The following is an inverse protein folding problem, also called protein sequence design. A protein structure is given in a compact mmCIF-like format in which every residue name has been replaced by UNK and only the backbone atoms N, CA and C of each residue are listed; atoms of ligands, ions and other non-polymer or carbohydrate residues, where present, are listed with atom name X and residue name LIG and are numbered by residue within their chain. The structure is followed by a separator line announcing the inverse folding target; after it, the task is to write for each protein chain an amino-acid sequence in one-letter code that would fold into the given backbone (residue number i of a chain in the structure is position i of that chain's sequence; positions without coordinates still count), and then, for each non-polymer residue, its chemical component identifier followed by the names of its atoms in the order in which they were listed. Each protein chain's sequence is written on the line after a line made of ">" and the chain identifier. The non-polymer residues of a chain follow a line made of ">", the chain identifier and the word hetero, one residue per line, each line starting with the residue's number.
data_IF_321628451391
#
_entry.id   IF_321628451391
#
_cell.length_a   1.000
_cell.length_b   1.000
_cell.length_c   1.000
_cell.angle_alpha   90.00
_cell.angle_beta   90.00
_cell.angle_gamma   90.00
#
_symmetry.space_group_name_H-M   'P 1'
#
loop_
_entity.id
_entity.type
_entity.pdbx_description
1 polymer ?
#
# COMPACT_ATOMS: atom_id res chain seq x y z
N UNK A 1 -16.85 -17.80 -1.50
CA UNK A 1 -16.03 -17.44 -1.01
C UNK A 1 -15.03 -17.36 -0.07
N UNK A 2 -14.19 -16.66 0.32
CA UNK A 2 -13.53 -16.73 1.16
C UNK A 2 -14.31 -16.33 2.67
N UNK A 3 -14.13 -16.97 3.50
CA UNK A 3 -14.26 -16.64 4.46
C UNK A 3 -13.68 -15.98 5.75
N UNK A 4 -14.34 -14.64 6.42
CA UNK A 4 -13.48 -13.36 7.22
C UNK A 4 -12.45 -14.30 7.61
N UNK A 5 -12.59 -15.06 8.67
CA UNK A 5 -12.18 -15.89 9.49
C UNK A 5 -10.44 -16.58 9.07
N UNK A 6 -10.64 -16.40 7.79
CA UNK A 6 -9.62 -17.28 7.63
C UNK A 6 -8.37 -16.85 8.33
N UNK A 7 -8.09 -16.69 7.97
CA UNK A 7 -6.46 -16.78 8.45
C UNK A 7 -6.46 -15.67 9.85
N UNK A 8 -5.51 -16.21 10.29
CA UNK A 8 -5.97 -15.14 11.64
C UNK A 8 -5.89 -13.71 11.44
N UNK A 9 -5.41 -13.39 10.76
CA UNK A 9 -5.71 -11.71 10.97
C UNK A 9 -7.16 -11.56 10.27
N UNK A 10 -7.97 -12.22 10.79
CA UNK A 10 -9.34 -11.66 10.52
C UNK A 10 -9.59 -10.94 9.38
N UNK A 11 -9.22 -9.51 9.77
CA UNK A 11 -9.33 -8.60 8.99
C UNK A 11 -8.55 -8.40 8.04
N UNK A 12 -7.76 -9.46 7.65
CA UNK A 12 -7.75 -9.19 6.19
C UNK A 12 -8.39 -9.49 5.62
N UNK A 13 -9.59 -9.27 5.29
CA UNK A 13 -10.10 -10.04 4.57
C UNK A 13 -10.98 -9.69 4.02
N UNK A 14 -12.01 -9.81 3.80
CA UNK A 14 -11.72 -10.33 3.40
C UNK A 14 -13.18 -10.83 2.83
N UNK A 15 -13.97 -10.53 3.81
CA UNK A 15 -15.32 -10.97 3.70
C UNK A 15 -16.18 -9.95 3.83
N UNK A 16 -15.95 -9.02 3.19
CA UNK A 16 -16.71 -7.86 2.94
C UNK A 16 -17.60 -7.85 1.28
N UNK A 17 -17.25 -7.05 0.53
CA UNK A 17 -17.74 -6.87 -1.04
C UNK A 17 -17.34 -5.67 -1.88
N UNK A 18 -17.15 -5.84 -3.48
CA UNK A 18 -16.51 -4.64 -4.20
C UNK A 18 -17.45 -5.06 -5.13
N UNK A 19 -18.60 -3.86 -5.71
CA UNK A 19 -19.47 -4.08 -6.39
C UNK A 19 -18.84 -2.74 -7.73
N UNK A 20 -19.12 -2.44 -8.80
CA UNK A 20 -19.08 -1.66 -9.78
C UNK A 20 -19.07 -0.10 -9.36
N UNK A 21 -18.27 0.64 -9.96
CA UNK A 21 -18.64 2.20 -9.18
C UNK A 21 -17.75 2.30 -8.05
N UNK A 22 -17.37 1.53 -7.10
CA UNK A 22 -16.57 1.94 -6.13
C UNK A 22 -15.18 2.39 -6.73
N UNK A 23 -14.41 3.43 -5.68
CA UNK A 23 -13.49 4.01 -5.44
C UNK A 23 -11.75 2.98 -5.14
N UNK A 24 -11.27 3.01 -5.24
CA UNK A 24 -9.97 2.37 -4.86
C UNK A 24 -9.33 3.66 -4.01
N UNK A 25 -8.52 2.90 -2.98
CA UNK A 25 -8.13 4.31 -2.57
C UNK A 25 -6.91 3.10 -1.63
N UNK A 26 -5.29 4.31 -1.99
CA UNK A 26 -4.47 3.45 -1.33
C UNK A 26 -4.00 4.59 0.25
N UNK A 27 -3.94 3.75 1.35
CA UNK A 27 -3.48 4.54 2.79
C UNK A 27 -2.18 3.93 2.79
N UNK A 28 -1.34 4.70 2.81
CA UNK A 28 -0.02 4.67 3.19
C UNK A 28 1.06 4.52 1.81
N UNK A 29 2.00 4.36 2.03
CA UNK A 29 3.29 4.78 0.74
C UNK A 29 3.73 3.47 0.32
N UNK A 30 3.77 3.33 -0.81
CA UNK A 30 3.99 2.06 -1.64
C UNK A 30 5.85 2.11 -1.79
N UNK A 31 6.22 0.71 -1.77
CA UNK A 31 7.49 0.42 -1.91
C UNK A 31 8.39 0.85 -0.67
N UNK A 32 8.15 1.39 0.14
CA UNK A 32 8.92 1.79 1.33
C UNK A 32 9.96 0.70 2.15
N UNK A 33 9.30 -0.40 2.32
CA UNK A 33 9.99 -1.23 3.08
C UNK A 33 11.15 -2.34 2.36
N UNK A 34 10.63 -2.20 0.54
CA UNK A 34 11.83 -2.88 -0.27
C UNK A 34 12.67 -1.55 -0.51
N UNK A 35 12.54 -0.64 -0.31
CA UNK A 35 13.13 0.50 -0.92
C UNK A 35 14.57 0.77 0.55
N UNK A 36 14.17 0.19 2.18
CA UNK A 36 14.91 0.61 3.13
C UNK A 36 15.42 -1.00 3.15
N UNK A 37 15.52 -2.02 2.41
CA UNK A 37 15.81 -3.05 2.36
C UNK A 37 16.95 -3.07 1.08
N UNK A 38 16.85 -2.13 -0.09
CA UNK A 38 17.85 -2.03 -1.17
C UNK A 38 19.21 -1.11 -0.13
N UNK A 39 18.41 -0.14 0.42
CA UNK A 39 19.31 0.62 0.98
C UNK A 39 19.99 -0.06 2.27
N UNK A 40 19.93 -0.88 2.84
CA UNK A 40 20.22 -1.60 3.89
C UNK A 40 21.85 -2.83 3.45
N UNK A 41 21.20 -3.15 2.10
CA UNK A 41 22.31 -4.25 1.29
C UNK A 41 23.29 -3.13 0.28
N UNK A 42 22.85 -1.59 -0.12
CA UNK A 42 23.74 -1.14 -1.24
C UNK A 42 24.13 0.41 -0.66
N UNK A 43 24.06 0.39 0.64
CA UNK A 43 24.27 1.73 1.37
C UNK A 43 25.53 2.16 0.72
N UNK A 44 26.77 1.64 0.61
CA UNK A 44 27.75 2.32 0.04
C UNK A 44 27.26 2.78 -1.62
N UNK A 45 26.69 1.99 -2.51
CA UNK A 45 26.41 2.52 -3.71
C UNK A 45 25.83 3.94 -3.25
N UNK A 46 24.38 3.43 -2.52
CA UNK A 46 23.08 4.88 -2.19
C UNK A 46 24.15 6.25 -2.01
N UNK A 47 24.65 6.00 -0.48
CA UNK A 47 25.37 7.31 0.04
C UNK A 47 26.56 7.74 -1.15
N UNK A 48 27.42 7.04 -2.39
CA UNK A 48 27.83 7.72 -3.23
C UNK A 48 26.91 8.27 -4.27
N UNK A 49 25.80 8.12 -4.47
CA UNK A 49 24.75 8.86 -5.61
C UNK A 49 23.90 10.01 -4.72
N UNK A 50 23.69 9.79 -3.83
CA UNK A 50 22.67 10.63 -3.03
C UNK A 50 23.30 11.18 -1.63
N UNK A 51 22.63 12.71 -1.31
CA UNK A 51 22.70 13.06 -0.17
C UNK A 51 22.58 12.27 1.06
N UNK A 52 23.36 12.92 2.45
CA UNK A 52 22.80 12.44 3.43
C UNK A 52 21.17 12.64 4.09
N UNK A 53 20.87 13.85 3.32
CA UNK A 53 19.89 14.23 3.89
C UNK A 53 18.47 13.64 3.15
N UNK A 54 18.84 12.93 1.63
CA UNK A 54 18.01 12.54 0.71
C UNK A 54 17.88 10.69 2.08
N UNK A 55 18.81 10.27 2.14
CA UNK A 55 18.48 9.27 2.14
C UNK A 55 18.08 8.81 3.62
N UNK A 56 18.24 9.77 4.73
CA UNK A 56 17.40 9.89 5.54
C UNK A 56 16.15 9.35 6.43
N UNK A 57 15.36 9.86 4.52
CA UNK A 57 14.23 9.38 4.28
C UNK A 57 13.93 7.81 4.49
N UNK A 58 15.06 6.98 3.56
CA UNK A 58 14.58 5.84 3.96
C UNK A 58 14.93 5.13 5.32
N UNK A 59 15.46 5.95 6.49
CA UNK A 59 16.10 5.69 7.81
C UNK A 59 15.30 5.34 8.43
N UNK A 60 14.23 6.51 8.03
CA UNK A 60 13.28 7.14 9.59
C UNK A 60 12.01 6.61 9.41
N UNK A 61 11.47 6.27 10.53
CA UNK A 61 10.20 5.37 10.91
C UNK A 61 8.98 6.26 10.59
N UNK A 62 8.08 5.36 10.20
CA UNK A 62 6.56 5.95 9.56
C UNK A 62 6.03 6.85 10.81
N UNK A 63 5.61 7.33 10.05
CA UNK A 63 5.30 8.28 11.44
C UNK A 63 3.63 7.64 11.60
N UNK A 64 3.15 6.72 11.65
CA UNK A 64 1.59 6.13 12.03
C UNK A 64 1.80 4.91 11.43
N UNK A 65 1.02 4.29 11.68
CA UNK A 65 0.36 2.84 11.01
C UNK A 65 -0.98 2.79 11.07
N UNK A 66 -1.12 2.36 9.95
CA UNK A 66 -1.91 1.95 8.68
C UNK A 66 -2.85 0.92 9.21
N UNK A 67 -2.41 -0.18 9.79
CA UNK A 67 -3.23 -0.87 10.14
C UNK A 67 -3.90 -0.70 11.50
N UNK A 68 -3.40 0.15 12.18
CA UNK A 68 -3.84 0.92 13.36
C UNK A 68 -5.05 2.09 13.11
N UNK A 69 -5.03 2.56 12.17
CA UNK A 69 -5.77 3.96 11.23
C UNK A 69 -6.89 2.72 10.55
N UNK A 70 -6.94 2.05 9.96
CA UNK A 70 -7.59 1.02 9.38
C UNK A 70 -8.35 0.44 10.20
N UNK A 71 -8.12 -0.29 11.48
CA UNK A 71 -8.87 -0.99 12.10
C UNK A 71 -9.72 0.44 13.29
N UNK A 72 -9.69 1.37 13.36
CA UNK A 72 -10.03 3.00 13.77
C UNK A 72 -11.35 3.28 12.83
N UNK A 73 -11.28 2.81 11.27
CA UNK A 73 -12.08 3.52 10.68
C UNK A 73 -13.18 2.26 10.38
N UNK A 74 -12.69 1.29 10.51
CA UNK A 74 -13.65 0.53 10.25
C UNK A 74 -14.79 0.30 11.43
N UNK A 75 -14.33 0.88 12.55
CA UNK A 75 -15.50 0.71 13.83
C UNK A 75 -16.45 1.88 13.65
N UNK A 76 -15.77 2.96 13.02
CA UNK A 76 -16.85 3.80 12.63
C UNK A 76 -18.35 3.51 12.08
N UNK A 77 -19.28 3.86 12.52
CA UNK A 77 -20.56 3.69 11.95
C UNK A 77 -21.17 3.62 10.52
N UNK A 78 -20.32 4.90 10.48
CA UNK A 78 -20.94 5.22 8.55
C UNK A 78 -19.21 4.89 7.79
N UNK A 79 -18.81 3.72 8.40
CA UNK A 79 -17.07 3.89 7.84
C UNK A 79 -17.58 3.26 5.78
N UNK A 80 -17.36 4.03 5.09
CA UNK A 80 -17.85 3.87 4.11
C UNK A 80 -16.82 2.82 3.11
N UNK A 81 -16.03 1.78 3.67
CA UNK A 81 -14.80 0.84 3.46
C UNK A 81 -15.27 -0.52 3.29
N UNK A 82 -15.14 -1.01 2.29
CA UNK A 82 -16.15 -2.23 2.02
C UNK A 82 -15.49 -3.69 2.36
N UNK A 83 -13.54 -3.44 1.60
CA UNK A 83 -12.83 -4.27 1.99
C UNK A 83 -11.38 -3.60 1.27
N UNK A 84 -10.82 -4.74 1.77
CA UNK A 84 -9.06 -3.76 1.57
C UNK A 84 -8.01 -4.92 1.81
N UNK A 85 -7.00 -4.86 1.59
CA UNK A 85 -5.95 -5.69 1.18
C UNK A 85 -4.62 -4.88 1.46
N UNK A 86 -3.84 -5.87 2.48
CA UNK A 86 -2.64 -5.21 2.76
C UNK A 86 -1.59 -5.44 1.32
N UNK A 87 -0.54 -3.85 1.07
CA UNK A 87 0.55 -4.51 0.48
C UNK A 87 1.40 -5.11 1.01
N UNK A 88 2.00 -6.33 0.45
CA UNK A 88 3.15 -6.95 1.26
C UNK A 88 4.16 -7.60 -0.04
N UNK A 89 4.43 -8.64 -0.06
CA UNK A 89 5.61 -9.15 -0.97
C UNK A 89 4.67 -8.81 -2.64
N UNK A 90 5.42 -8.52 -3.07
CA UNK A 90 4.71 -8.27 -4.65
C UNK A 90 4.74 -6.84 -4.80
N UNK A 91 4.34 -5.71 -3.92
CA UNK A 91 4.12 -4.57 -3.89
C UNK A 91 2.68 -4.23 -3.87
N UNK A 92 2.14 -3.35 -3.98
CA UNK A 92 1.19 -2.63 -4.11
C UNK A 92 0.29 -3.34 -5.38
N UNK A 93 0.91 -3.38 -7.02
CA UNK A 93 0.06 -4.38 -7.81
C UNK A 93 0.06 -5.57 -7.16
N UNK A 94 0.22 -6.34 -6.67
CA UNK A 94 0.40 -7.60 -6.26
C UNK A 94 -1.33 -7.65 -5.19
N UNK A 95 -1.01 -6.88 -4.40
CA UNK A 95 -2.22 -6.43 -3.40
C UNK A 95 -3.70 -6.22 -4.55
N UNK A 96 -3.71 -5.06 -5.57
CA UNK A 96 -4.20 -4.53 -6.20
C UNK A 96 -4.86 -6.30 -7.00
N UNK A 97 -3.89 -7.10 -7.49
CA UNK A 97 -4.53 -8.85 -7.89
C UNK A 97 -5.35 -9.11 -7.20
N UNK A 98 -4.40 -9.58 -6.22
CA UNK A 98 -5.44 -10.02 -5.03
C UNK A 98 -6.88 -9.34 -4.90
N UNK A 99 -7.17 -8.26 -4.72
CA UNK A 99 -8.11 -7.97 -4.66
C UNK A 99 -9.42 -7.83 -5.53
N UNK A 100 -8.90 -8.14 -7.34
CA UNK A 100 -9.51 -8.07 -8.07
C UNK A 100 -9.90 -9.89 -8.28
N UNK A 101 -9.25 -10.31 -7.89
CA UNK A 101 -9.13 -11.78 -7.83
C UNK A 101 -9.98 -12.81 -7.11
N UNK A 102 -9.92 -12.12 -5.68
CA UNK A 102 -10.64 -12.44 -4.61
C UNK A 102 -12.57 -12.04 -5.07
N UNK A 103 -12.31 -10.70 -5.73
CA UNK A 103 -14.04 -10.80 -5.56
C UNK A 103 -14.46 -10.74 -6.99
N UNK A 104 -13.41 -10.87 -7.95
CA UNK A 104 -13.90 -11.26 -9.33
C UNK A 104 -14.40 -10.10 -10.17
N UNK A 105 -13.96 -8.84 -9.92
CA UNK A 105 -13.99 -7.83 -10.43
C UNK A 105 -12.97 -7.04 -11.13
N UNK A 106 -13.03 -6.05 -12.55
CA UNK A 106 -12.21 -5.64 -12.84
C UNK A 106 -11.41 -4.20 -12.28
N UNK A 107 -10.80 -3.75 -12.25
CA UNK A 107 -9.99 -2.58 -11.72
C UNK A 107 -9.40 -1.99 -12.70
N UNK A 108 -9.68 -0.19 -12.89
CA UNK A 108 -9.09 0.63 -13.76
C UNK A 108 -8.44 1.21 -12.56
N UNK A 109 -7.10 1.61 -12.39
CA UNK A 109 -6.31 2.43 -11.84
C UNK A 109 -5.16 3.79 -12.89
N UNK A 110 -4.70 4.56 -12.21
CA UNK A 110 -4.20 5.41 -12.28
C UNK A 110 -2.96 5.36 -11.55
N UNK A 111 -1.72 4.49 -12.36
CA UNK A 111 -0.44 4.38 -11.48
C UNK A 111 -0.03 5.65 -10.38
N UNK A 112 0.36 6.82 -11.17
CA UNK A 112 0.21 8.28 -10.78
C UNK A 112 0.06 8.51 -9.70
N UNK A 113 -1.58 8.20 -9.04
CA UNK A 113 -2.12 8.34 -8.15
C UNK A 113 -1.64 7.33 -6.76
N UNK A 114 -0.77 6.35 -6.88
CA UNK A 114 0.13 5.78 -5.86
C UNK A 114 0.32 6.30 -5.44
N UNK A 115 0.32 6.44 -3.73
CA UNK A 115 1.21 6.97 -3.05
C UNK A 115 2.45 6.45 -2.97
N UNK A 116 3.53 7.49 -3.32
CA UNK A 116 4.88 6.80 -3.12
C UNK A 116 6.00 8.16 -3.10
N UNK A 117 6.70 7.72 -1.89
CA UNK A 117 7.93 8.98 -1.26
C UNK A 117 9.00 9.12 -2.71
N UNK A 118 9.10 9.80 -3.07
CA UNK A 118 10.65 10.36 -4.32
C UNK A 118 11.89 9.62 -3.86
N UNK A 119 12.25 9.30 -2.93
CA UNK A 119 13.25 8.60 -2.34
C UNK A 119 12.91 7.26 -2.35
N UNK A 120 11.87 6.32 -2.58
CA UNK A 120 11.69 5.26 -3.52
C UNK A 120 11.70 5.12 -4.78
N UNK A 121 11.16 5.94 -5.30
CA UNK A 121 11.17 6.39 -7.05
C UNK A 121 13.02 6.30 -7.35
N UNK A 122 13.68 6.91 -6.92
CA UNK A 122 14.65 6.90 -7.46
C UNK A 122 16.13 5.82 -7.17
N UNK A 123 15.63 5.58 -6.00
CA UNK A 123 16.06 4.04 -5.77
C UNK A 123 15.89 2.60 -6.64
N UNK A 124 14.14 2.54 -7.01
CA UNK A 124 13.92 1.67 -7.89
C UNK A 124 14.36 2.60 -9.47
N UNK A 125 14.69 3.41 -9.68
CA UNK A 125 15.43 4.01 -10.72
C UNK A 125 16.72 3.61 -10.86
N UNK A 126 17.50 3.94 -9.67
CA UNK A 126 19.11 3.19 -10.22
C UNK A 126 19.23 1.74 -10.22
N UNK A 127 18.13 0.96 -9.60
CA UNK A 127 18.47 -0.53 -9.49
C UNK A 127 17.30 -0.68 -10.44
N UNK A 128 16.85 -0.32 -11.26
CA UNK A 128 16.09 -1.16 -12.41
C UNK A 128 15.40 -2.00 -11.83
N UNK A 129 14.19 -1.49 -10.70
CA UNK A 129 13.52 -2.23 -10.01
C UNK A 129 12.08 -1.37 -10.44
N UNK A 130 11.06 -2.08 -10.80
CA UNK A 130 9.68 -1.71 -10.91
C UNK A 130 9.21 -0.96 -8.74
N UNK A 131 9.11 -0.17 -9.03
CA UNK A 131 8.52 0.12 -7.49
C UNK A 131 7.20 -0.18 -7.48
N UNK A 132 6.50 -0.36 -8.26
CA UNK A 132 5.56 -0.90 -7.88
C UNK A 132 4.85 -2.30 -7.62
N UNK A 133 6.41 -3.47 -7.21
CA UNK A 133 6.03 -4.77 -7.14
C UNK A 133 6.93 -4.87 -6.16
N UNK A 134 7.52 -3.58 -5.83
CA UNK A 134 8.62 -3.72 -4.56
C UNK A 134 7.69 -3.80 -3.28
N UNK A 135 8.29 -4.72 -2.64
CA UNK A 135 7.98 -5.29 -1.25
C UNK A 135 7.65 -3.88 -0.29
N UNK A 136 6.23 -3.80 0.18
CA UNK A 136 5.59 -2.81 0.44
C UNK A 136 5.33 -3.14 2.17
N UNK A 137 5.37 -2.62 3.46
CA UNK A 137 4.52 -2.43 4.61
C UNK A 137 4.03 -1.30 4.44
N UNK A 138 3.19 -1.04 5.96
CA UNK A 138 2.13 -0.23 6.26
C UNK A 138 1.76 0.82 5.28
N UNK A 139 1.21 -0.25 4.36
CA UNK A 139 0.41 0.52 2.86
C UNK A 139 -1.01 -0.73 2.49
N UNK A 140 -2.28 -0.12 2.36
CA UNK A 140 -3.57 -1.23 2.51
C UNK A 140 -3.91 -0.54 1.03
N UNK A 141 -4.63 -1.51 0.21
CA UNK A 141 -5.71 -0.59 -0.56
C UNK A 141 -6.70 -1.20 -0.23
N UNK A 142 -8.35 -0.30 -0.08
CA UNK A 142 -9.27 -0.02 0.02
C UNK A 142 -10.00 -0.05 -0.88
N UNK A 143 -11.22 -0.69 -0.91
CA UNK A 143 -12.38 -0.33 -2.04
C UNK A 143 -13.41 0.22 -0.82
N UNK A 144 -14.22 1.36 -1.14
CA UNK A 144 -14.85 2.27 -0.72
C UNK A 144 -15.76 2.86 -1.30
N UNK A 145 -16.99 3.36 -0.86
CA UNK A 145 -18.07 4.15 -1.53
C UNK A 145 -17.22 6.03 -1.37
N UNK A 146 -17.47 6.55 -1.86
CA UNK A 146 -17.14 8.26 -1.84
C UNK A 146 -15.58 8.25 -1.24
N UNK A 147 -14.88 7.70 -2.00
CA UNK A 147 -13.53 7.84 -1.81
C UNK A 147 -12.61 8.71 -1.58
N UNK A 148 -12.86 9.64 -1.94
CA UNK A 148 -12.68 10.91 -2.74
C UNK A 148 -13.41 12.07 -1.03
N UNK A 149 -14.17 11.61 -0.75
CA UNK A 149 -14.24 12.65 1.05
C UNK A 149 -13.01 11.49 1.65
N UNK A 150 -12.87 10.46 1.50
CA UNK A 150 -11.93 9.99 2.73
C UNK A 150 -10.66 9.93 2.73
N UNK A 151 -10.05 10.43 1.30
CA UNK A 151 -9.17 10.97 0.71
C UNK A 151 -8.68 12.38 1.30
N UNK A 152 -9.95 12.83 1.52
CA UNK A 152 -9.57 14.15 2.24
C UNK A 152 -9.98 14.58 3.21
N UNK A 153 -10.02 13.31 4.21
CA UNK A 153 -10.69 13.49 5.34
C UNK A 153 -9.30 13.00 6.30
#
# INVERSE_FOLDING_TARGET
>A
MRTAGQGPGGFEKRDGFIKPGQDLVVAGYAGMAGARLIFQKKKEKLEGRFAPSFLRCLEKEDSYNVKEWLENELKQKDCPVTAWEYAKEGGILTAVWNLSGIFNVGVDIDLRMIPMKQAVVEVCEMFEVNPYRLFSENCVILACDRGGQMVRS
#
